data_IF_217538622820
#
_entry.id   IF_217538622820
#
_cell.length_a   1.000
_cell.length_b   1.000
_cell.length_c   1.000
_cell.angle_alpha   90.00
_cell.angle_beta   90.00
_cell.angle_gamma   90.00
#
_symmetry.space_group_name_H-M   'P 1'
#
loop_
_entity.id
_entity.type
_entity.pdbx_description
1 polymer ?
#
# COMPACT_ATOMS: atom_id res chain seq x y z
N UNK A 1 22.15 10.34 50.60
CA UNK A 1 21.97 8.76 50.93
C UNK A 1 21.25 9.05 49.21
N UNK A 2 21.19 8.29 48.76
CA UNK A 2 20.38 7.99 47.00
C UNK A 2 19.23 8.29 46.93
N UNK A 3 18.78 9.36 45.84
CA UNK A 3 17.58 8.99 45.38
C UNK A 3 17.42 7.87 44.32
N UNK A 4 16.41 6.72 44.19
CA UNK A 4 15.67 5.82 43.58
C UNK A 4 15.04 6.37 42.11
N UNK A 5 15.64 6.35 40.96
CA UNK A 5 15.17 6.68 40.28
C UNK A 5 14.34 5.46 39.13
N UNK A 6 13.05 6.08 39.00
CA UNK A 6 12.10 5.23 38.54
C UNK A 6 12.33 5.29 36.85
N UNK A 7 12.94 4.62 36.41
CA UNK A 7 12.68 4.60 35.02
C UNK A 7 11.86 4.26 34.48
N UNK A 8 10.79 4.36 33.33
CA UNK A 8 9.97 4.27 32.44
C UNK A 8 10.73 2.89 31.45
N UNK A 9 10.06 1.88 31.88
CA UNK A 9 10.31 0.44 30.60
C UNK A 9 9.73 0.96 29.36
N UNK A 10 10.67 1.25 28.45
CA UNK A 10 9.97 1.25 27.36
C UNK A 10 9.78 0.07 26.96
N UNK A 11 8.96 -0.44 26.74
CA UNK A 11 8.38 -2.04 26.30
C UNK A 11 8.37 -1.76 25.01
N UNK A 12 9.72 -2.49 24.46
CA UNK A 12 10.30 -3.11 23.31
C UNK A 12 9.07 -3.72 22.53
N UNK A 13 7.81 -3.44 22.17
CA UNK A 13 7.07 -3.98 21.99
C UNK A 13 6.92 -4.07 19.80
N UNK A 14 8.36 -4.36 19.51
CA UNK A 14 8.25 -3.92 18.09
C UNK A 14 9.52 -4.80 17.47
N UNK A 15 9.50 -5.90 17.89
CA UNK A 15 9.92 -7.27 17.62
C UNK A 15 9.33 -8.42 17.13
N UNK A 16 7.91 -7.84 15.91
CA UNK A 16 7.50 -9.13 15.61
C UNK A 16 7.80 -8.36 14.19
N UNK A 17 9.81 -8.47 13.29
CA UNK A 17 9.56 -8.79 12.42
C UNK A 17 9.06 -10.47 11.72
N UNK A 18 7.76 -10.51 11.45
CA UNK A 18 6.85 -11.52 10.73
C UNK A 18 7.33 -11.52 9.26
N UNK A 19 8.58 -11.97 9.20
CA UNK A 19 8.65 -12.98 8.14
C UNK A 19 7.70 -13.71 8.07
N UNK A 20 6.67 -12.78 7.07
CA UNK A 20 5.70 -13.74 6.88
C UNK A 20 6.21 -14.58 5.55
N UNK A 21 6.71 -15.13 5.67
CA UNK A 21 6.42 -16.85 5.47
C UNK A 21 4.89 -17.51 4.75
N UNK A 22 4.35 -16.82 3.90
CA UNK A 22 3.08 -16.91 4.00
C UNK A 22 2.54 -16.62 2.67
N UNK A 23 2.38 -17.12 1.81
CA UNK A 23 1.66 -16.52 0.49
C UNK A 23 -0.08 -16.51 1.32
N UNK A 24 -0.11 -14.98 1.35
CA UNK A 24 -1.66 -15.32 1.90
C UNK A 24 -2.74 -15.86 0.86
N UNK A 25 -4.03 -16.66 1.84
CA UNK A 25 -4.30 -17.74 1.54
C UNK A 25 -5.53 -16.84 0.37
N UNK A 26 -5.10 -16.18 -0.36
CA UNK A 26 -5.84 -15.53 -1.29
C UNK A 26 -5.22 -16.04 -2.80
N UNK A 27 -4.22 -16.81 -2.63
CA UNK A 27 -4.22 -17.87 -3.40
C UNK A 27 -5.44 -19.05 -4.70
N UNK A 28 -6.62 -18.64 -4.01
CA UNK A 28 -8.04 -19.52 -4.53
C UNK A 28 -8.65 -18.45 -5.90
N UNK A 29 -8.07 -17.81 -6.05
CA UNK A 29 -8.81 -16.93 -7.11
C UNK A 29 -7.85 -16.75 -8.35
N UNK A 30 -6.69 -17.51 -7.96
CA UNK A 30 -5.68 -17.92 -9.08
C UNK A 30 -6.13 -19.37 -10.02
N UNK A 31 -7.02 -18.82 -11.16
CA UNK A 31 -6.77 -19.62 -12.70
C UNK A 31 -6.91 -19.03 -14.06
N UNK A 32 -8.58 -18.24 -14.30
CA UNK A 32 -8.87 -18.37 -15.35
C UNK A 32 -8.86 -16.80 -15.88
N UNK A 33 -8.45 -15.77 -15.28
CA UNK A 33 -8.54 -14.40 -16.01
C UNK A 33 -6.67 -14.19 -15.57
N UNK A 34 -5.73 -14.34 -15.73
CA UNK A 34 -4.06 -14.48 -15.39
C UNK A 34 -3.89 -12.79 -15.62
N UNK A 35 -4.83 -11.79 -17.02
CA UNK A 35 -4.36 -10.45 -17.00
C UNK A 35 -5.21 -9.50 -16.10
N UNK A 36 -6.10 -10.29 -15.15
CA UNK A 36 -6.46 -9.12 -13.73
C UNK A 36 -4.96 -9.48 -13.14
N UNK A 37 -4.51 -9.95 -12.53
CA UNK A 37 -3.27 -10.35 -11.61
C UNK A 37 -2.15 -9.24 -12.04
N UNK A 38 -2.01 -8.69 -13.25
CA UNK A 38 -0.87 -7.96 -13.85
C UNK A 38 -1.58 -6.34 -13.82
N UNK A 39 -2.67 -6.21 -13.06
CA UNK A 39 -3.05 -5.00 -13.10
C UNK A 39 -4.48 -4.37 -12.20
N UNK A 40 -5.07 -3.49 -12.26
CA UNK A 40 -6.11 -3.34 -11.17
C UNK A 40 -7.59 -3.35 -11.67
N UNK A 41 -7.79 -4.69 -11.28
CA UNK A 41 -9.70 -4.98 -12.16
C UNK A 41 -10.67 -4.91 -10.86
N UNK A 42 -10.20 -4.82 -9.22
CA UNK A 42 -10.71 -4.55 -8.45
C UNK A 42 -12.22 -5.48 -8.10
N UNK A 43 -11.91 -6.95 -8.70
CA UNK A 43 -12.56 -7.73 -8.80
C UNK A 43 -13.76 -8.47 -10.24
N UNK A 44 -13.27 -7.47 -11.42
CA UNK A 44 -13.94 -7.64 -12.55
C UNK A 44 -13.48 -8.65 -13.01
N UNK A 45 -14.12 -9.70 -14.03
CA UNK A 45 -13.73 -10.60 -14.27
C UNK A 45 -14.63 -11.01 -15.66
N UNK A 46 -13.93 -11.75 -16.14
CA UNK A 46 -14.83 -11.92 -17.80
C UNK A 46 -15.78 -12.83 -17.14
N UNK A 47 -17.06 -12.25 -17.81
CA UNK A 47 -18.51 -12.99 -17.43
C UNK A 47 -18.41 -14.00 -18.61
N UNK A 48 -18.77 -15.16 -18.90
CA UNK A 48 -19.49 -16.05 -20.05
C UNK A 48 -20.93 -16.73 -20.07
N UNK A 49 -21.17 -16.17 -21.28
CA UNK A 49 -22.83 -16.84 -21.21
C UNK A 49 -22.97 -17.04 -23.08
N UNK A 50 -24.29 -16.92 -23.33
CA UNK A 50 -24.58 -17.03 -24.97
C UNK A 50 -25.29 -15.79 -25.12
N UNK A 51 -25.48 -16.02 -26.79
CA UNK A 51 -26.37 -15.04 -27.00
C UNK A 51 -27.59 -15.89 -27.62
N UNK A 52 -28.99 -15.25 -27.62
CA UNK A 52 -29.48 -15.87 -27.17
C UNK A 52 -31.06 -15.16 -28.11
N UNK A 53 -30.80 -16.15 -29.86
CA UNK A 53 -32.04 -15.11 -31.11
C UNK A 53 -33.64 -15.73 -30.86
N UNK A 54 -33.96 -15.38 -31.14
CA UNK A 54 -35.83 -15.62 -31.58
C UNK A 54 -35.65 -16.96 -31.82
N UNK A 55 -34.74 -17.83 -32.60
CA UNK A 55 -35.13 -18.97 -32.96
C UNK A 55 -34.15 -19.77 -31.97
N UNK A 56 -34.20 -19.44 -30.89
CA UNK A 56 -33.28 -20.18 -29.88
C UNK A 56 -32.40 -21.22 -29.49
N UNK A 57 -31.19 -20.56 -30.45
CA UNK A 57 -30.06 -21.26 -31.19
C UNK A 57 -29.31 -20.81 -30.26
N UNK A 58 -28.98 -21.18 -28.99
CA UNK A 58 -27.88 -20.52 -28.22
C UNK A 58 -26.35 -20.56 -29.10
N UNK A 59 -25.62 -19.40 -29.00
CA UNK A 59 -24.34 -19.02 -29.38
C UNK A 59 -23.56 -18.68 -28.08
N UNK A 60 -22.38 -19.56 -27.83
CA UNK A 60 -20.81 -19.04 -26.68
C UNK A 60 -20.97 -17.53 -26.50
N UNK A 61 -20.81 -16.58 -26.13
CA UNK A 61 -20.18 -15.22 -26.21
C UNK A 61 -19.54 -15.49 -24.87
N UNK A 62 -18.51 -14.36 -24.88
CA UNK A 62 -17.94 -13.32 -23.42
C UNK A 62 -18.16 -11.78 -23.33
N UNK A 63 -18.23 -11.80 -22.57
CA UNK A 63 -18.11 -10.00 -21.72
C UNK A 63 -17.05 -9.83 -21.61
N UNK A 64 -16.31 -8.79 -21.78
CA UNK A 64 -14.92 -8.52 -21.04
C UNK A 64 -15.16 -6.85 -20.56
N UNK A 65 -14.26 -6.63 -19.32
CA UNK A 65 -14.59 -5.48 -18.54
C UNK A 65 -13.61 -4.47 -19.35
N UNK A 66 -14.23 -2.98 -19.49
CA UNK A 66 -13.55 -1.94 -19.87
C UNK A 66 -12.23 -2.25 -18.83
N UNK A 67 -11.13 -1.98 -19.92
CA UNK A 67 -9.87 -1.92 -19.37
C UNK A 67 -9.13 -0.76 -20.39
N UNK A 68 -8.58 0.16 -19.39
CA UNK A 68 -7.50 1.01 -19.94
C UNK A 68 -6.21 0.91 -19.28
N UNK A 69 -5.34 1.46 -20.04
CA UNK A 69 -3.70 1.67 -19.95
C UNK A 69 -3.32 3.00 -19.44
N UNK A 70 -2.99 3.27 -17.59
CA UNK A 70 -3.28 4.93 -17.40
C UNK A 70 -2.33 4.65 -16.65
N UNK A 71 -1.29 5.93 -16.07
CA UNK A 71 -0.23 5.99 -15.74
C UNK A 71 -1.01 6.94 -14.40
N UNK A 72 -0.89 6.16 -13.39
CA UNK A 72 -1.46 6.74 -12.04
C UNK A 72 -1.09 7.45 -11.10
N UNK A 73 -0.26 8.14 -10.75
CA UNK A 73 0.48 9.26 -10.00
C UNK A 73 0.12 8.42 -7.96
N UNK A 74 1.54 8.13 -7.77
CA UNK A 74 1.53 7.80 -6.05
C UNK A 74 2.33 8.86 -5.38
N UNK A 75 1.73 9.43 -4.66
CA UNK A 75 2.14 10.73 -3.44
C UNK A 75 3.44 9.94 -2.81
N UNK A 76 2.81 9.05 -2.29
CA UNK A 76 4.21 8.34 -1.50
C UNK A 76 5.48 7.80 -2.20
N UNK A 77 5.16 7.78 -3.08
CA UNK A 77 6.63 7.14 -4.12
C UNK A 77 6.99 8.22 -4.67
N UNK A 78 6.11 9.40 -4.95
CA UNK A 78 6.02 10.66 -6.38
C UNK A 78 6.50 10.05 -7.40
N UNK A 79 6.00 9.04 -7.77
CA UNK A 79 6.16 8.33 -8.94
C UNK A 79 5.28 8.14 -10.02
N UNK A 80 5.36 8.18 -11.48
CA UNK A 80 3.77 7.49 -11.78
C UNK A 80 4.31 6.02 -12.20
N UNK A 81 2.71 5.17 -12.03
CA UNK A 81 2.42 3.92 -12.22
C UNK A 81 2.06 3.60 -13.65
N UNK A 82 2.60 3.36 -14.57
CA UNK A 82 1.73 2.73 -15.56
C UNK A 82 1.16 1.38 -15.25
N UNK A 83 -0.55 0.77 -15.27
CA UNK A 83 -1.22 0.30 -14.90
C UNK A 83 -2.45 0.28 -15.75
N UNK A 84 -2.70 -1.39 -15.95
CA UNK A 84 -4.16 -1.73 -16.83
C UNK A 84 -5.07 -1.78 -15.57
N UNK A 85 -5.54 -0.75 -16.07
CA UNK A 85 -7.00 -0.34 -14.95
C UNK A 85 -8.59 -0.84 -15.33
N UNK A 86 -9.12 -0.94 -14.90
CA UNK A 86 -10.72 -0.79 -15.29
C UNK A 86 -11.16 0.56 -14.83
N UNK A 87 -12.52 0.78 -15.85
CA UNK A 87 -12.76 2.23 -15.40
C UNK A 87 -14.06 2.56 -14.06
N UNK A 88 -14.21 0.90 -13.80
CA UNK A 88 -14.76 1.01 -12.54
C UNK A 88 -13.75 1.12 -11.21
N UNK A 89 -12.36 1.14 -11.55
CA UNK A 89 -11.54 0.99 -10.28
C UNK A 89 -11.07 2.78 -10.29
N UNK A 90 -10.99 3.20 -11.40
CA UNK A 90 -10.37 4.05 -11.65
C UNK A 90 -11.60 5.54 -11.03
N UNK A 91 -12.47 5.06 -11.32
CA UNK A 91 -14.00 6.09 -10.60
C UNK A 91 -13.98 5.89 -8.96
N UNK A 92 -13.38 4.51 -8.14
CA UNK A 92 -12.76 4.40 -6.98
C UNK A 92 -12.19 5.29 -6.23
N UNK A 93 -10.84 5.30 -7.60
CA UNK A 93 -9.65 5.58 -7.41
C UNK A 93 -9.86 7.64 -6.65
N UNK A 94 -10.14 8.04 -7.87
CA UNK A 94 -10.92 9.41 -7.84
C UNK A 94 -12.18 9.68 -6.52
N UNK A 95 -12.90 8.72 -6.47
CA UNK A 95 -13.67 8.83 -5.06
C UNK A 95 -12.99 8.80 -4.11
N UNK A 96 -12.08 7.97 -3.89
CA UNK A 96 -11.00 8.56 -2.61
C UNK A 96 -10.36 9.15 -2.60
N UNK A 97 -10.11 9.85 -3.67
CA UNK A 97 -8.82 10.88 -4.08
C UNK A 97 -7.72 10.49 -4.02
N UNK A 98 -7.07 9.61 -4.89
CA UNK A 98 -5.75 8.97 -5.20
C UNK A 98 -5.78 7.72 -4.85
N UNK A 99 -4.45 6.75 -6.09
CA UNK A 99 -4.53 5.80 -5.94
C UNK A 99 -3.65 5.25 -4.14
N UNK A 100 -3.05 5.82 -3.84
CA UNK A 100 -2.16 5.77 -2.55
C UNK A 100 -3.31 5.26 -1.40
N UNK A 101 -4.45 6.37 -1.29
CA UNK A 101 -5.52 6.17 -0.58
C UNK A 101 -6.08 4.83 -0.70
N UNK A 102 -6.55 4.51 -1.88
CA UNK A 102 -7.27 3.44 -2.31
C UNK A 102 -6.75 2.33 -2.24
N UNK A 103 -5.58 2.29 -2.20
CA UNK A 103 -4.96 1.20 -1.68
C UNK A 103 -4.61 0.65 -0.52
N UNK A 104 -4.40 1.32 0.46
CA UNK A 104 -4.31 1.81 1.59
C UNK A 104 -5.55 1.35 2.25
N UNK A 105 -6.69 1.88 2.22
CA UNK A 105 -7.88 2.04 2.83
C UNK A 105 -8.86 0.75 2.15
N UNK A 106 -8.26 -0.08 1.39
CA UNK A 106 -9.18 -0.99 0.48
C UNK A 106 -8.56 -2.56 1.80
N UNK A 107 -9.26 -3.58 2.34
CA UNK A 107 -9.15 -4.52 2.77
C UNK A 107 -8.14 -5.56 1.36
N UNK A 108 -6.70 -5.98 2.05
CA UNK A 108 -6.25 -6.97 0.93
C UNK A 108 -7.10 -7.78 0.60
N UNK A 109 -8.10 -8.68 1.25
CA UNK A 109 -8.88 -9.63 0.56
C UNK A 109 -9.90 -8.84 -0.80
N UNK A 110 -9.88 -7.30 -0.67
CA UNK A 110 -11.05 -7.22 -1.52
C UNK A 110 -9.77 -6.36 -3.12
N UNK A 111 -8.96 -6.60 -3.15
CA UNK A 111 -8.03 -5.89 -4.02
C UNK A 111 -7.59 -6.92 -5.00
N UNK A 112 -7.81 -8.32 -4.95
CA UNK A 112 -8.27 -9.20 -5.89
C UNK A 112 -7.27 -9.17 -7.15
N UNK A 113 -5.91 -8.44 -7.32
CA UNK A 113 -4.69 -8.57 -7.89
C UNK A 113 -3.45 -8.32 -6.82
N UNK A 114 -2.66 -9.07 -7.32
CA UNK A 114 -0.85 -9.75 -7.49
C UNK A 114 -0.80 -8.45 -7.15
N UNK A 115 -1.01 -7.33 -8.56
CA UNK A 115 -0.12 -6.58 -8.74
C UNK A 115 -0.40 -5.00 -7.80
N UNK A 116 -2.00 -4.76 -6.87
CA UNK A 116 -2.49 -3.91 -6.11
C UNK A 116 -1.61 -4.54 -5.19
N UNK A 117 -1.68 -5.54 -4.08
CA UNK A 117 -1.18 -5.92 -3.40
C UNK A 117 0.88 -5.58 -3.06
N UNK A 118 1.17 -5.58 -4.76
CA UNK A 118 2.69 -5.48 -4.39
C UNK A 118 2.81 -3.79 -4.47
N UNK A 119 2.08 -3.31 -4.90
CA UNK A 119 2.37 -1.74 -5.22
C UNK A 119 1.52 -1.00 -3.65
N UNK A 120 0.84 -1.69 -2.59
CA UNK A 120 0.10 -1.83 -0.98
C UNK A 120 1.54 -1.56 -0.40
N UNK A 121 2.41 -2.97 -0.23
CA UNK A 121 3.16 -3.39 0.36
C UNK A 121 4.41 -2.41 0.28
N UNK A 122 4.71 -1.71 -1.01
CA UNK A 122 5.93 -0.99 -1.43
C UNK A 122 5.63 0.02 -0.84
N UNK A 123 4.50 0.85 -0.92
CA UNK A 123 4.02 1.70 -0.22
C UNK A 123 3.64 1.99 1.59
N UNK A 124 3.60 0.90 2.13
CA UNK A 124 3.58 0.21 3.27
C UNK A 124 5.44 0.47 3.88
N UNK A 125 6.08 0.04 3.44
CA UNK A 125 7.13 -0.28 3.46
C UNK A 125 7.97 1.20 3.40
N UNK A 126 7.47 1.96 2.11
CA UNK A 126 8.21 3.41 2.22
C UNK A 126 7.72 4.32 3.02
N UNK A 127 6.77 4.35 3.54
CA UNK A 127 6.28 5.32 4.25
C UNK A 127 6.79 4.66 5.66
N UNK A 128 7.06 3.63 5.95
CA UNK A 128 7.51 2.91 7.68
C UNK A 128 9.54 3.72 7.52
N UNK A 129 9.80 3.11 6.33
CA UNK A 129 11.69 4.03 6.05
C UNK A 129 11.43 5.54 6.27
N UNK A 130 10.26 6.31 5.59
CA UNK A 130 10.41 7.62 5.96
C UNK A 130 10.06 7.89 7.35
N UNK A 131 9.04 7.61 8.01
CA UNK A 131 8.90 7.47 9.76
C UNK A 131 10.27 6.70 10.46
N UNK A 132 10.74 6.48 10.09
CA UNK A 132 12.50 5.65 10.86
C UNK A 132 13.36 6.15 10.32
N UNK A 133 13.59 7.39 9.28
CA UNK A 133 14.38 8.53 8.85
C UNK A 133 14.07 9.76 9.39
N UNK A 134 12.95 10.01 9.52
CA UNK A 134 12.23 11.23 10.42
C UNK A 134 12.45 11.12 12.06
N UNK A 135 12.16 10.05 12.49
CA UNK A 135 12.57 9.80 14.23
C UNK A 135 13.72 9.85 14.10
N UNK A 136 14.86 9.20 13.26
CA UNK A 136 16.27 9.40 13.63
C UNK A 136 16.86 10.96 13.71
N UNK A 137 16.57 11.70 12.78
CA UNK A 137 16.69 13.19 12.33
C UNK A 137 16.38 13.83 13.64
N UNK A 138 15.05 13.85 13.58
CA UNK A 138 14.68 14.43 15.21
C UNK A 138 15.60 14.14 16.59
N UNK A 139 15.94 12.83 16.66
CA UNK A 139 16.63 12.56 17.79
C UNK A 139 18.29 13.18 17.51
N UNK A 140 18.87 13.15 16.46
CA UNK A 140 19.88 14.29 16.45
C UNK A 140 19.72 15.05 16.19
N UNK A 141 18.68 16.07 16.01
CA UNK A 141 18.33 17.46 16.34
C UNK A 141 18.18 17.74 17.85
N UNK A 142 17.75 17.06 18.33
CA UNK A 142 17.58 17.07 20.04
C UNK A 142 18.96 17.08 20.92
N UNK A 143 19.92 16.11 20.07
CA UNK A 143 21.32 16.28 20.85
C UNK A 143 21.89 16.84 20.16
N UNK A 144 21.70 17.36 19.10
CA UNK A 144 22.70 18.97 18.64
C UNK A 144 22.25 19.94 19.80
N UNK A 145 21.07 20.34 19.85
CA UNK A 145 20.29 21.77 20.53
C UNK A 145 21.04 21.75 22.09
N UNK A 146 21.16 20.37 22.54
CA UNK A 146 21.79 20.08 24.45
C UNK A 146 23.45 20.54 24.17
N UNK A 147 23.85 20.09 23.17
CA UNK A 147 25.48 20.34 22.96
C UNK A 147 25.76 21.66 22.80
N UNK A 148 24.69 22.72 22.13
CA UNK A 148 24.92 24.01 22.25
C UNK A 148 24.96 24.94 23.29
N UNK A 149 23.87 24.72 24.39
CA UNK A 149 23.43 24.75 25.44
C UNK A 149 24.98 25.01 26.64
N UNK A 150 25.26 23.42 26.62
CA UNK A 150 26.47 23.16 27.15
C UNK A 150 27.78 24.20 27.21
N UNK A 151 27.85 24.61 25.93
CA UNK A 151 29.40 25.66 25.37
C UNK A 151 29.40 27.21 24.95
N UNK A 152 27.99 27.54 25.91
CA UNK A 152 27.99 28.78 26.10
C UNK A 152 28.24 29.30 27.48
N UNK A 153 29.29 28.70 28.70
CA UNK A 153 28.81 29.26 30.15
C UNK A 153 30.16 30.79 29.52
N UNK A 154 29.34 31.63 30.42
CA UNK A 154 30.37 32.51 30.40
C UNK A 154 31.39 32.07 31.21
N UNK A 155 32.82 32.28 30.53
CA UNK A 155 34.45 31.82 31.63
C UNK A 155 34.13 33.72 31.98
N UNK A 156 33.98 33.66 33.22
CA UNK A 156 34.00 34.66 34.21
C UNK A 156 35.47 34.94 35.14
N UNK A 157 36.06 35.96 34.57
CA UNK A 157 36.71 36.39 35.36
C UNK A 157 38.35 35.84 35.86
#
# INVERSE_FOLDING_TARGET
MLPLLVAPEISLFFSHIKMLSAQPAYALARATFKRAQRGLFGGKHIQFGNNNPFSKKKTRRNWLPNVQNKNLYSESLSQFIEVKVTTAVLRTIDKKGGLDKYLLETRDKNLFSEKALELKSKIINHNNRQARLQAKAVSVAETAEVNVTSASAPASA
#
